data_IF_415143410351
#
_entry.id   IF_415143410351
#
_cell.length_a   1.000
_cell.length_b   1.000
_cell.length_c   1.000
_cell.angle_alpha   90.00
_cell.angle_beta   90.00
_cell.angle_gamma   90.00
#
_symmetry.space_group_name_H-M   'P 1'
#
loop_
_entity.id
_entity.type
_entity.pdbx_description
1 polymer ?
#
# COMPACT_ATOMS: atom_id res chain seq x y z
N UNK A 1 59.32 -0.41 -7.64
CA UNK A 1 57.86 -0.32 -7.74
C UNK A 1 57.77 -1.35 -9.60
N UNK A 2 57.35 -2.01 -9.91
CA UNK A 2 57.35 -2.20 -11.43
C UNK A 2 56.11 -2.07 -12.33
N UNK A 3 56.71 -0.97 -13.26
CA UNK A 3 54.88 -0.43 -13.92
C UNK A 3 54.50 -1.14 -14.25
N UNK A 4 54.59 -2.33 -14.75
CA UNK A 4 53.25 -3.26 -14.81
C UNK A 4 52.46 -3.37 -13.61
N UNK A 5 52.55 -3.08 -12.43
CA UNK A 5 52.18 -3.25 -11.25
C UNK A 5 51.44 -2.08 -10.66
N UNK A 6 51.92 -0.75 -11.52
CA UNK A 6 51.22 0.39 -11.54
C UNK A 6 50.10 0.71 -11.89
N UNK A 7 50.54 -0.08 -13.54
CA UNK A 7 49.03 0.46 -14.19
C UNK A 7 47.94 -0.42 -13.86
N UNK A 8 48.67 -2.02 -13.29
CA UNK A 8 47.25 -2.98 -12.64
C UNK A 8 46.27 -2.27 -11.59
N UNK A 9 47.63 -1.66 -10.55
CA UNK A 9 46.42 -0.94 -9.72
C UNK A 9 46.04 0.33 -10.04
N UNK A 10 46.15 1.09 -11.00
CA UNK A 10 45.49 2.53 -11.83
C UNK A 10 44.38 1.89 -12.18
N UNK A 11 44.58 0.55 -12.91
CA UNK A 11 43.56 -0.03 -13.77
C UNK A 11 41.97 -0.13 -13.08
N UNK A 12 42.84 -1.19 -11.33
CA UNK A 12 41.78 -1.37 -10.49
C UNK A 12 41.25 -0.20 -9.55
N UNK A 13 41.65 0.66 -9.50
CA UNK A 13 41.66 1.79 -8.96
C UNK A 13 40.76 2.59 -9.81
N UNK A 14 40.68 2.45 -11.21
CA UNK A 14 39.67 3.59 -12.20
C UNK A 14 38.17 2.49 -12.54
N UNK A 15 38.55 0.98 -12.18
CA UNK A 15 37.02 0.38 -12.08
C UNK A 15 36.41 0.66 -10.88
N UNK A 16 36.71 0.61 -9.30
CA UNK A 16 36.45 0.79 -8.36
C UNK A 16 35.43 2.49 -8.06
N UNK A 17 36.29 3.27 -9.28
CA UNK A 17 35.97 4.66 -9.14
C UNK A 17 34.60 4.71 -10.32
N UNK A 18 34.59 4.10 -11.02
CA UNK A 18 33.28 3.87 -12.31
C UNK A 18 32.12 3.32 -11.78
N UNK A 19 32.24 2.06 -10.62
CA UNK A 19 31.45 1.45 -10.27
C UNK A 19 30.65 2.77 -9.28
N UNK A 20 31.32 3.47 -8.38
CA UNK A 20 30.65 4.54 -7.33
C UNK A 20 29.81 5.70 -7.96
N UNK A 21 30.26 5.72 -9.45
CA UNK A 21 29.33 6.41 -10.52
C UNK A 21 27.97 5.84 -10.99
N UNK A 22 27.61 4.91 -10.48
CA UNK A 22 26.10 4.29 -10.93
C UNK A 22 25.30 4.01 -9.95
N UNK A 23 24.91 5.05 -9.41
CA UNK A 23 23.83 5.40 -7.80
C UNK A 23 23.46 6.29 -8.24
N UNK A 24 23.13 6.97 -9.49
CA UNK A 24 22.21 7.84 -9.48
C UNK A 24 20.61 7.28 -9.98
N UNK A 25 20.43 6.26 -8.41
CA UNK A 25 18.78 6.02 -7.82
C UNK A 25 18.21 6.74 -7.66
N UNK A 26 17.81 7.25 -8.72
CA UNK A 26 16.38 7.87 -7.98
C UNK A 26 15.81 7.65 -6.74
N UNK A 27 16.04 7.91 -6.00
CA UNK A 27 15.37 7.37 -4.88
C UNK A 27 14.14 7.34 -4.33
N UNK A 28 13.80 6.20 -4.34
CA UNK A 28 12.04 6.00 -4.69
C UNK A 28 11.42 6.50 -3.06
N UNK A 29 10.43 7.04 -3.36
CA UNK A 29 9.74 7.87 -3.03
C UNK A 29 8.39 6.66 -2.46
N UNK A 30 8.13 6.73 -1.18
CA UNK A 30 6.91 5.90 -0.89
C UNK A 30 5.45 6.85 -1.05
N UNK A 31 4.17 6.51 -0.73
CA UNK A 31 3.44 6.84 -1.49
C UNK A 31 3.45 7.89 0.59
N UNK A 32 3.46 7.42 1.71
CA UNK A 32 3.54 8.11 2.92
C UNK A 32 4.60 8.94 2.57
N UNK A 33 5.95 9.36 2.35
CA UNK A 33 6.79 10.38 2.07
C UNK A 33 6.51 11.52 1.38
N UNK A 34 5.83 10.87 0.06
CA UNK A 34 5.25 11.86 -0.71
C UNK A 34 4.45 12.86 0.24
N UNK A 35 3.36 12.12 0.55
CA UNK A 35 2.05 12.64 1.25
C UNK A 35 2.50 14.08 2.10
N UNK A 36 3.49 13.36 3.08
CA UNK A 36 4.03 14.01 4.34
C UNK A 36 5.22 15.34 3.58
N UNK A 37 5.65 15.34 2.36
CA UNK A 37 6.73 16.19 2.12
C UNK A 37 6.13 17.67 2.07
N UNK A 38 5.00 17.54 1.09
CA UNK A 38 4.17 19.08 1.54
C UNK A 38 3.23 18.99 2.60
N UNK A 39 2.63 20.22 2.73
CA UNK A 39 1.57 21.14 3.50
C UNK A 39 0.48 20.47 3.32
N UNK A 40 -0.34 19.75 4.15
CA UNK A 40 -1.89 19.30 3.62
C UNK A 40 -3.09 20.19 4.73
N UNK A 41 -2.97 21.29 4.75
CA UNK A 41 -3.83 21.91 5.94
C UNK A 41 -5.01 21.37 5.77
N UNK A 42 -5.99 20.80 4.56
CA UNK A 42 -6.73 20.44 4.25
C UNK A 42 -7.45 18.74 4.95
N UNK A 43 -6.67 18.70 5.42
CA UNK A 43 -6.79 17.14 6.65
C UNK A 43 -7.30 17.50 8.24
N UNK A 44 -6.39 18.91 8.58
CA UNK A 44 -6.45 19.33 9.62
C UNK A 44 -8.13 19.28 10.33
N UNK A 45 -7.86 18.77 11.40
CA UNK A 45 -9.53 18.58 12.11
C UNK A 45 -10.12 18.05 11.20
N UNK A 46 -10.12 16.96 10.65
CA UNK A 46 -11.08 16.22 9.95
C UNK A 46 -10.85 15.01 10.47
N UNK A 47 -12.18 13.90 10.26
CA UNK A 47 -11.92 12.78 10.67
C UNK A 47 -11.31 12.13 9.82
N UNK A 48 -10.59 11.08 10.14
CA UNK A 48 -9.60 10.44 9.37
C UNK A 48 -9.35 8.85 9.83
N UNK A 49 -9.48 8.06 8.64
CA UNK A 49 -9.34 7.23 9.00
C UNK A 49 -7.88 5.93 8.47
N UNK A 50 -7.38 5.25 8.56
CA UNK A 50 -6.81 4.14 8.09
C UNK A 50 -6.49 3.46 8.07
N UNK A 51 -6.18 2.26 6.72
CA UNK A 51 -6.45 0.69 6.55
C UNK A 51 -5.04 0.53 6.47
N UNK A 52 -4.53 -0.31 7.48
CA UNK A 52 -2.57 -0.58 6.96
C UNK A 52 -2.61 -1.97 7.66
N UNK A 53 -1.53 -2.38 7.65
CA UNK A 53 -0.54 -3.21 8.28
C UNK A 53 0.65 -3.17 8.67
N UNK A 54 1.29 -3.97 8.39
CA UNK A 54 2.86 -4.10 9.55
C UNK A 54 3.79 -3.40 8.71
N UNK A 55 3.36 -3.64 6.75
CA UNK A 55 4.11 -3.18 6.06
C UNK A 55 3.85 -1.78 6.06
N UNK A 56 3.00 -0.75 6.24
CA UNK A 56 2.99 0.27 6.29
C UNK A 56 3.98 1.39 7.32
N UNK A 57 5.33 1.42 6.99
CA UNK A 57 6.27 2.33 7.19
C UNK A 57 6.73 3.16 5.91
N UNK A 58 7.13 4.73 6.79
CA UNK A 58 8.10 5.21 5.40
C UNK A 58 9.67 4.78 5.24
N UNK A 59 10.45 5.24 4.37
CA UNK A 59 11.52 4.86 3.83
C UNK A 59 12.65 4.54 5.46
N UNK A 60 12.01 5.29 6.26
CA UNK A 60 12.96 5.39 7.65
C UNK A 60 12.50 4.19 8.74
N UNK A 61 11.53 3.51 8.25
CA UNK A 61 11.04 2.63 8.81
C UNK A 61 10.00 3.04 10.20
N UNK A 62 9.48 4.55 10.21
CA UNK A 62 7.96 5.06 10.55
C UNK A 62 6.99 4.30 10.71
N UNK A 63 6.35 4.03 11.28
CA UNK A 63 4.86 3.84 11.18
C UNK A 63 4.35 4.68 10.85
N UNK A 64 3.21 4.36 9.71
CA UNK A 64 2.39 5.05 8.62
C UNK A 64 1.35 5.65 10.12
N UNK A 65 0.61 4.80 10.75
CA UNK A 65 -0.11 4.94 12.05
C UNK A 65 0.30 6.14 12.88
N UNK A 66 1.86 6.02 13.24
CA UNK A 66 2.63 7.24 14.48
C UNK A 66 2.80 8.48 13.63
N UNK A 67 2.83 8.42 12.32
CA UNK A 67 3.41 9.31 10.88
C UNK A 67 1.64 10.39 11.07
N UNK A 68 0.96 9.33 10.88
CA UNK A 68 -0.73 10.58 10.54
C UNK A 68 -1.49 10.78 12.08
N UNK A 69 -0.89 9.61 13.12
CA UNK A 69 -1.73 10.51 13.77
C UNK A 69 -1.43 11.39 14.60
N UNK A 70 0.06 11.48 14.88
CA UNK A 70 0.90 12.94 15.02
C UNK A 70 0.78 13.80 14.14
N UNK A 71 0.49 13.86 13.28
CA UNK A 71 0.03 14.98 12.19
C UNK A 71 -1.01 15.90 12.11
N UNK A 72 -1.77 14.60 12.16
CA UNK A 72 -3.20 15.08 11.65
C UNK A 72 -4.24 14.66 13.08
N UNK A 73 -3.91 13.41 13.34
CA UNK A 73 -5.29 12.54 14.46
C UNK A 73 -5.64 12.16 13.49
N UNK A 74 -5.85 10.59 14.15
CA UNK A 74 -6.71 9.58 12.91
C UNK A 74 -8.16 9.12 14.33
N UNK A 75 -9.48 8.76 13.96
CA UNK A 75 -10.68 8.67 14.09
C UNK A 75 -10.90 7.03 14.02
N UNK A 76 -10.28 6.18 13.16
CA UNK A 76 -10.14 4.90 13.00
C UNK A 76 -9.16 4.37 12.51
N UNK A 77 -8.64 2.50 12.94
CA UNK A 77 -7.95 1.85 12.19
C UNK A 77 -8.87 1.13 11.78
N UNK A 78 -8.69 0.36 10.50
CA UNK A 78 -8.66 -0.35 9.71
C UNK A 78 -8.24 -1.60 9.85
N UNK A 79 -8.25 -2.70 10.26
CA UNK A 79 -7.20 -3.94 10.35
C UNK A 79 -7.78 -4.72 9.47
N UNK A 80 -6.93 -5.81 8.85
CA UNK A 80 -7.46 -7.11 8.54
C UNK A 80 -6.39 -8.74 9.06
N UNK A 81 -7.42 -9.15 9.47
CA UNK A 81 -6.46 -10.70 10.20
C UNK A 81 -5.82 -11.13 8.92
N UNK A 82 -4.83 -12.26 8.39
CA UNK A 82 -4.60 -13.01 7.37
C UNK A 82 -5.55 -14.47 7.55
N UNK A 83 -6.16 -14.80 6.31
CA UNK A 83 -7.15 -15.39 6.16
C UNK A 83 -6.38 -17.06 6.47
N UNK A 84 -7.11 -17.95 7.40
CA UNK A 84 -6.80 -19.48 7.43
C UNK A 84 -5.24 -19.49 8.05
N UNK A 85 -5.08 -19.02 9.48
CA UNK A 85 -3.93 -20.32 10.23
C UNK A 85 -2.89 -19.82 9.80
N UNK A 86 -2.22 -19.14 8.59
CA UNK A 86 -0.88 -19.45 8.17
C UNK A 86 0.12 -18.89 9.21
N UNK A 87 -0.12 -19.14 10.50
CA UNK A 87 1.03 -18.62 11.23
C UNK A 87 2.51 -18.00 10.93
N UNK A 88 2.83 -18.01 9.44
CA UNK A 88 4.24 -17.71 9.31
C UNK A 88 4.58 -16.46 8.85
N UNK A 89 3.28 -15.95 8.38
CA UNK A 89 3.57 -13.97 8.31
C UNK A 89 1.95 -13.67 9.15
N UNK A 90 2.75 -13.17 10.07
CA UNK A 90 1.81 -12.43 10.97
C UNK A 90 1.82 -11.14 10.60
N UNK A 91 0.77 -10.79 9.67
CA UNK A 91 0.95 -9.52 9.28
C UNK A 91 -0.07 -8.51 9.88
N UNK A 92 -0.75 -9.19 11.04
CA UNK A 92 -1.21 -8.53 11.99
C UNK A 92 -0.31 -7.31 12.84
N UNK A 93 -1.16 -6.14 12.90
CA UNK A 93 0.22 -5.29 13.79
C UNK A 93 -0.25 -5.81 14.99
N UNK A 94 1.18 -5.85 15.43
CA UNK A 94 1.59 -5.99 17.54
C UNK A 94 0.39 -5.13 18.16
N UNK A 95 -0.12 -5.82 19.34
CA UNK A 95 -0.81 -4.78 19.95
C UNK A 95 -0.21 -4.14 20.57
N UNK A 96 1.24 -4.13 20.55
CA UNK A 96 2.01 -2.91 21.50
C UNK A 96 2.05 -1.70 19.90
N UNK A 97 1.75 -2.17 18.56
CA UNK A 97 2.40 -0.93 17.79
C UNK A 97 0.95 -0.12 17.61
N UNK A 98 -0.33 -0.74 18.44
CA UNK A 98 -1.54 0.11 18.41
C UNK A 98 -2.31 0.40 20.24
N UNK A 99 -1.55 0.27 21.19
CA UNK A 99 -1.67 0.45 22.58
C UNK A 99 -1.83 1.64 22.95
N UNK A 100 -2.78 1.94 23.12
CA UNK A 100 -2.70 3.62 23.85
C UNK A 100 -2.74 4.48 23.00
N UNK A 101 -3.24 4.01 21.99
CA UNK A 101 -4.40 5.29 20.70
C UNK A 101 -5.28 5.46 21.08
N UNK A 102 -5.49 6.89 20.78
CA UNK A 102 -7.25 7.41 21.06
C UNK A 102 -8.26 6.69 20.39
N UNK A 103 -7.80 5.97 18.74
CA UNK A 103 -9.03 5.59 17.93
C UNK A 103 -9.29 4.45 18.05
N UNK A 104 -10.36 4.09 17.46
CA UNK A 104 -11.42 2.36 17.46
C UNK A 104 -10.35 1.90 16.92
N UNK A 105 -9.46 0.47 16.93
CA UNK A 105 -9.22 -0.38 15.96
C UNK A 105 -10.58 -1.41 16.09
N UNK A 106 -10.72 -1.31 14.15
CA UNK A 106 -11.87 -2.45 13.89
C UNK A 106 -10.81 -3.21 12.83
N UNK A 107 -11.15 -4.74 13.20
CA UNK A 107 -10.76 -5.62 11.73
C UNK A 107 -11.85 -5.86 11.08
N UNK A 108 -11.57 -5.70 9.74
CA UNK A 108 -12.47 -6.20 8.82
C UNK A 108 -12.74 -7.67 7.68
N UNK A 109 -11.64 -8.47 8.29
CA UNK A 109 -11.42 -9.48 7.46
C UNK A 109 -13.01 -10.49 6.68
N UNK A 110 -13.80 -10.46 7.72
CA UNK A 110 -15.56 -10.85 7.68
C UNK A 110 -16.40 -9.96 7.01
N UNK A 111 -15.99 -8.60 6.52
CA UNK A 111 -16.66 -7.41 6.80
C UNK A 111 -17.03 -7.62 5.33
N UNK A 112 -18.51 -7.31 4.66
CA UNK A 112 -19.07 -6.61 3.39
C UNK A 112 -18.95 -5.22 2.54
N UNK A 113 -19.03 -4.89 1.97
CA UNK A 113 -19.10 -3.53 1.47
C UNK A 113 -19.85 -2.52 2.57
N UNK A 114 -20.96 -3.04 2.52
CA UNK A 114 -22.18 -2.35 3.07
C UNK A 114 -21.30 -2.22 4.87
N UNK A 115 -21.08 -3.21 5.13
CA UNK A 115 -20.48 -2.89 6.58
C UNK A 115 -19.43 -2.02 6.86
N UNK A 116 -18.70 -2.36 5.83
CA UNK A 116 -17.76 -1.33 5.69
C UNK A 116 -18.03 0.34 5.45
N UNK A 117 -18.43 0.66 4.69
CA UNK A 117 -19.40 1.56 4.30
C UNK A 117 -20.18 2.23 6.01
N UNK A 118 -20.87 1.11 6.03
CA UNK A 118 -21.18 2.13 7.87
C UNK A 118 -20.25 2.32 8.75
N UNK A 119 -19.05 1.77 9.28
CA UNK A 119 -17.78 2.22 9.94
C UNK A 119 -17.15 3.71 9.36
N UNK A 120 -17.10 3.51 7.86
CA UNK A 120 -16.67 4.80 7.44
C UNK A 120 -17.21 6.02 6.73
N UNK A 121 -18.52 6.15 7.12
CA UNK A 121 -19.66 7.01 6.89
C UNK A 121 -19.51 8.27 7.41
N UNK A 122 -18.75 8.04 8.44
CA UNK A 122 -18.32 9.68 9.53
C UNK A 122 -17.38 10.10 9.09
N UNK A 123 -16.27 9.33 8.47
CA UNK A 123 -14.77 10.22 8.19
C UNK A 123 -15.33 10.93 6.53
N UNK A 124 -14.15 11.67 6.74
CA UNK A 124 -13.85 12.92 5.68
C UNK A 124 -13.07 11.94 4.35
N UNK A 125 -12.10 11.11 5.11
CA UNK A 125 -11.27 10.47 3.91
C UNK A 125 -10.85 9.01 5.18
N UNK A 126 -10.62 8.27 4.34
CA UNK A 126 -9.97 6.82 4.68
C UNK A 126 -8.35 6.51 3.89
N UNK A 127 -7.35 6.89 4.43
CA UNK A 127 -6.09 6.12 3.88
C UNK A 127 -5.94 5.43 4.21
N UNK A 128 -5.18 4.48 2.44
CA UNK A 128 -4.76 3.02 2.49
C UNK A 128 -3.44 3.06 2.54
N UNK A 129 -2.77 2.11 3.22
CA UNK A 129 -1.20 2.01 3.10
C UNK A 129 -0.74 0.70 2.86
N UNK A 130 -1.00 -0.05 2.31
CA UNK A 130 -0.13 -1.59 2.09
C UNK A 130 0.65 -1.91 1.06
N UNK A 131 1.32 -2.75 1.39
CA UNK A 131 2.27 -3.55 0.54
C UNK A 131 2.25 -4.36 -0.49
N UNK A 132 1.37 -4.49 -1.64
CA UNK A 132 1.30 -5.39 -2.11
C UNK A 132 2.52 -6.23 -2.65
N UNK A 133 2.56 -7.66 -3.32
CA UNK A 133 3.36 -8.46 -3.60
C UNK A 133 3.54 -8.35 -5.31
N UNK A 134 2.45 -7.86 -5.44
CA UNK A 134 1.99 -7.43 -7.29
C UNK A 134 1.90 -9.50 -8.17
N UNK A 135 0.78 -9.75 -6.61
CA UNK A 135 -0.15 -11.05 -7.60
C UNK A 135 -1.36 -11.17 -7.33
N UNK A 136 -2.27 -11.45 -7.98
CA UNK A 136 -3.79 -11.37 -7.71
C UNK A 136 -4.65 -12.17 -6.63
N UNK A 137 -3.86 -13.67 -6.45
CA UNK A 137 -4.37 -14.06 -5.60
C UNK A 137 -4.17 -13.65 -4.29
N UNK A 138 -3.12 -11.97 -4.09
CA UNK A 138 -3.04 -11.85 -2.44
C UNK A 138 -4.46 -11.71 -2.12
N UNK A 139 -4.93 -11.61 -0.82
CA UNK A 139 -6.15 -10.77 0.01
C UNK A 139 -6.23 -10.06 -0.23
N UNK A 140 -5.48 -8.77 -0.02
CA UNK A 140 -5.77 -6.84 -0.43
C UNK A 140 -6.10 -6.74 -1.66
N UNK A 141 -5.84 -7.68 -2.43
CA UNK A 141 -6.67 -6.98 -3.74
C UNK A 141 -8.26 -7.15 -4.31
N UNK A 142 -8.75 -8.17 -2.88
CA UNK A 142 -10.52 -8.15 -2.69
C UNK A 142 -10.33 -7.28 -2.13
N UNK A 143 -9.96 -6.86 -0.41
CA UNK A 143 -10.38 -5.66 0.30
C UNK A 143 -10.11 -4.50 -0.66
N UNK A 144 -8.88 -4.32 -0.76
CA UNK A 144 -9.01 -2.89 -1.80
C UNK A 144 -10.56 -2.40 -2.59
N UNK A 145 -10.75 -3.73 -3.10
CA UNK A 145 -11.91 -3.32 -3.44
C UNK A 145 -13.36 -3.69 -3.16
N UNK A 146 -13.19 -3.57 -1.95
CA UNK A 146 -14.31 -3.63 -0.59
C UNK A 146 -14.20 -2.42 -0.25
N UNK A 147 -12.90 -1.84 0.35
CA UNK A 147 -12.75 -0.39 0.22
C UNK A 147 -13.68 0.80 -0.45
N UNK A 148 -12.92 0.33 -1.67
CA UNK A 148 -13.48 1.06 -3.20
C UNK A 148 -14.88 1.44 -2.79
N UNK A 149 -15.28 0.46 -2.79
CA UNK A 149 -16.44 0.17 -3.29
C UNK A 149 -17.81 0.43 -1.97
N UNK A 150 -17.08 0.44 -0.65
CA UNK A 150 -17.63 1.02 0.51
C UNK A 150 -17.53 2.98 0.77
N UNK A 151 -16.34 3.29 0.03
CA UNK A 151 -16.14 4.42 0.35
C UNK A 151 -16.91 5.19 -1.10
N UNK A 152 -17.61 4.42 -2.12
CA UNK A 152 -18.55 5.03 -2.95
C UNK A 152 -19.86 5.09 -2.32
N UNK A 153 -20.54 3.88 -1.33
CA UNK A 153 -21.36 4.05 -0.88
C UNK A 153 -21.23 5.16 0.08
N UNK A 154 -20.30 5.07 1.05
CA UNK A 154 -20.47 6.44 2.11
C UNK A 154 -20.32 7.21 1.69
N UNK A 155 -19.64 8.31 0.88
CA UNK A 155 -19.24 9.13 0.47
C UNK A 155 -18.17 9.53 0.78
N UNK A 156 -17.51 8.64 1.61
CA UNK A 156 -15.60 8.84 2.26
C UNK A 156 -14.74 8.86 0.96
N UNK A 157 -14.05 9.76 0.76
CA UNK A 157 -13.18 9.53 -0.05
C UNK A 157 -11.76 8.50 0.23
N UNK A 158 -10.78 8.37 -0.67
CA UNK A 158 -9.99 6.92 -0.57
C UNK A 158 -8.84 7.72 -1.16
N UNK A 159 -7.71 7.75 -0.11
CA UNK A 159 -6.47 8.01 -0.34
C UNK A 159 -5.30 7.33 -0.38
N UNK A 160 -4.83 6.74 -1.27
CA UNK A 160 -4.17 5.20 -1.45
C UNK A 160 -2.41 6.44 -1.64
N UNK A 161 -1.88 5.88 -0.24
CA UNK A 161 -0.03 5.94 -0.09
C UNK A 161 0.36 4.85 -0.55
N UNK A 162 -0.01 4.77 -2.02
CA UNK A 162 0.96 4.21 -3.23
C UNK A 162 2.39 3.72 -2.93
N UNK A 163 2.79 2.43 -3.60
CA UNK A 163 3.76 2.08 -2.91
C UNK A 163 4.46 1.00 -4.29
N UNK A 164 5.94 0.73 -4.53
CA UNK A 164 6.46 -0.04 -5.08
C UNK A 164 5.76 -1.49 -5.46
N UNK A 165 5.72 -1.96 -6.80
CA UNK A 165 5.34 -3.01 -7.02
C UNK A 165 6.63 -3.86 -7.14
N UNK A 166 6.41 -4.72 -6.16
CA UNK A 166 8.28 -5.33 -5.65
C UNK A 166 8.43 -6.50 -6.84
N UNK A 167 7.47 -7.29 -7.68
CA UNK A 167 8.04 -7.72 -9.06
C UNK A 167 7.82 -6.75 -10.15
N UNK A 168 7.96 -5.18 -9.67
CA UNK A 168 8.21 -4.64 -10.79
C UNK A 168 6.58 -4.60 -12.12
N UNK A 169 6.52 -3.62 -12.87
CA UNK A 169 5.51 -3.41 -14.08
C UNK A 169 5.92 -3.67 -15.51
N UNK A 170 7.39 -3.89 -15.50
CA UNK A 170 7.45 -4.66 -16.84
C UNK A 170 7.15 -6.05 -17.43
N UNK A 171 6.57 -6.43 -16.39
CA UNK A 171 5.73 -7.95 -16.78
C UNK A 171 4.90 -8.17 -16.22
N UNK A 172 3.62 -8.58 -17.58
CA UNK A 172 2.48 -9.38 -16.71
C UNK A 172 2.41 -10.46 -17.45
N UNK A 173 1.96 -11.34 -16.54
CA UNK A 173 1.82 -12.93 -16.62
C UNK A 173 1.07 -13.63 -15.91
N UNK A 174 0.39 -14.80 -16.55
CA UNK A 174 -0.33 -15.77 -16.22
C UNK A 174 -2.09 -15.48 -16.72
N UNK A 175 -2.99 -16.56 -16.38
CA UNK A 175 -4.52 -16.01 -16.83
C UNK A 175 -5.16 -14.90 -16.18
N UNK A 176 -5.88 -14.72 -17.02
CA UNK A 176 -7.14 -13.58 -16.29
C UNK A 176 -8.31 -14.94 -16.26
N UNK A 177 -8.56 -14.83 -14.69
CA UNK A 177 -9.78 -15.54 -14.10
C UNK A 177 -11.13 -15.83 -14.84
N UNK A 178 -12.01 -16.53 -15.16
CA UNK A 178 -13.05 -16.92 -15.86
C UNK A 178 -14.21 -16.66 -14.80
N UNK A 179 -15.39 -15.57 -15.20
CA UNK A 179 -16.03 -15.01 -13.96
C UNK A 179 -16.66 -16.30 -13.29
N UNK A 180 -16.76 -17.31 -14.01
CA UNK A 180 -17.73 -18.41 -13.50
C UNK A 180 -16.93 -19.41 -12.68
N UNK A 181 -15.59 -18.94 -11.91
CA UNK A 181 -14.92 -19.33 -10.68
C UNK A 181 -14.70 -18.53 -9.90
N UNK A 182 -15.71 -18.11 -9.12
CA UNK A 182 -15.93 -17.21 -8.33
C UNK A 182 -15.29 -17.62 -6.90
N UNK A 183 -14.14 -17.58 -6.76
CA UNK A 183 -13.21 -17.58 -5.43
C UNK A 183 -13.31 -16.07 -5.36
N UNK A 184 -13.77 -15.85 -3.91
CA UNK A 184 -13.36 -14.14 -3.67
C UNK A 184 -11.71 -13.76 -4.10
N UNK A 185 -11.05 -14.30 -3.98
CA UNK A 185 -9.24 -14.02 -4.79
C UNK A 185 -9.03 -13.91 -5.86
N UNK A 186 -10.34 -14.58 -6.71
CA UNK A 186 -10.04 -14.58 -8.33
C UNK A 186 -11.16 -13.93 -9.13
N UNK A 187 -12.03 -12.80 -8.48
CA UNK A 187 -12.90 -12.15 -9.18
C UNK A 187 -12.25 -11.29 -9.96
N UNK A 188 -11.10 -10.67 -10.23
CA UNK A 188 -10.54 -9.64 -10.66
C UNK A 188 -10.24 -10.08 -11.50
N UNK A 189 -10.75 -9.66 -12.41
CA UNK A 189 -10.01 -9.67 -14.06
C UNK A 189 -8.69 -9.38 -14.50
N UNK A 190 -7.72 -9.37 -13.19
CA UNK A 190 -6.12 -9.07 -14.07
C UNK A 190 -5.65 -10.53 -14.50
N UNK A 191 -4.44 -10.73 -14.78
CA UNK A 191 -3.66 -11.48 -14.60
C UNK A 191 -3.43 -12.01 -13.43
N UNK A 192 -2.59 -13.30 -13.62
CA UNK A 192 -1.99 -13.43 -12.22
C UNK A 192 -0.80 -12.57 -11.66
N UNK A 193 0.28 -12.29 -12.40
CA UNK A 193 1.47 -11.39 -12.39
C UNK A 193 0.68 -9.97 -13.13
N UNK A 194 0.22 -8.61 -12.21
CA UNK A 194 -0.35 -7.55 -12.86
C UNK A 194 0.44 -6.40 -13.26
N UNK A 195 1.65 -6.25 -12.51
CA UNK A 195 2.54 -5.61 -13.02
C UNK A 195 2.21 -4.14 -12.38
N UNK A 196 1.17 -3.89 -11.66
CA UNK A 196 0.26 -2.67 -11.15
C UNK A 196 0.89 -2.34 -9.28
N UNK A 197 1.00 -1.27 -9.37
CA UNK A 197 1.00 -0.38 -7.51
C UNK A 197 -0.23 -0.84 -7.19
N UNK A 198 -0.67 -0.30 -5.80
CA UNK A 198 -1.90 -0.67 -5.09
C UNK A 198 -2.53 0.59 -5.75
N UNK A 199 -1.96 1.58 -6.15
CA UNK A 199 -2.85 3.13 -6.76
C UNK A 199 -3.03 2.76 -7.71
N UNK A 200 -2.21 1.96 -9.00
CA UNK A 200 -2.54 2.18 -10.31
C UNK A 200 -3.89 0.88 -10.28
N UNK A 201 -4.04 -0.11 -9.63
CA UNK A 201 -4.94 -1.57 -9.11
C UNK A 201 -6.48 -0.50 -8.58
N UNK A 202 -5.67 0.36 -7.82
CA UNK A 202 -7.21 0.90 -7.24
C UNK A 202 -7.90 1.92 -8.08
N UNK A 203 -7.40 2.68 -9.32
CA UNK A 203 -7.75 3.44 -10.48
C UNK A 203 -8.94 2.87 -11.37
N UNK A 204 -8.17 1.61 -11.78
CA UNK A 204 -8.67 -0.02 -12.34
C UNK A 204 -9.70 -0.12 -11.71
N UNK A 205 -10.09 -0.43 -10.48
CA UNK A 205 -10.85 -0.73 -9.49
C UNK A 205 -12.12 -0.11 -9.79
N UNK A 206 -11.70 1.25 -9.57
CA UNK A 206 -12.66 2.61 -9.30
C UNK A 206 -13.37 2.53 -10.64
N UNK A 207 -12.76 2.59 -11.66
CA UNK A 207 -12.97 2.82 -12.72
C UNK A 207 -14.32 1.34 -13.41
N UNK A 208 -13.48 0.43 -13.32
CA UNK A 208 -13.93 -0.53 -14.11
C UNK A 208 -15.46 -1.20 -13.25
N UNK A 209 -15.54 -1.45 -12.17
CA UNK A 209 -16.59 -1.39 -11.41
C UNK A 209 -17.41 -0.27 -10.81
N UNK A 210 -17.34 1.27 -11.57
CA UNK A 210 -18.04 2.12 -11.62
C UNK A 210 -18.41 2.50 -9.90
N UNK A 211 -17.11 2.45 -9.14
CA UNK A 211 -17.77 2.98 -7.69
C UNK A 211 -18.34 4.40 -7.41
N UNK A 212 -17.77 4.62 -8.04
CA UNK A 212 -17.24 6.12 -8.55
C UNK A 212 -17.23 7.26 -6.52
N UNK A 213 -16.08 6.14 -6.51
CA UNK A 213 -15.58 6.70 -5.24
C UNK A 213 -14.44 8.15 -5.54
N UNK A 214 -14.14 8.62 -4.70
CA UNK A 214 -13.22 10.27 -4.44
C UNK A 214 -12.40 9.41 -4.23
N UNK A 215 -11.33 9.05 -5.25
CA UNK A 215 -9.94 8.06 -5.07
C UNK A 215 -8.70 9.33 -5.97
N UNK A 216 -7.57 9.70 -4.73
CA UNK A 216 -6.62 10.23 -4.67
C UNK A 216 -5.47 9.10 -4.61
N UNK A 217 -4.62 9.01 -5.31
CA UNK A 217 -3.38 8.17 -5.25
C UNK A 217 -1.95 9.25 -5.03
#
# INVERSE_FOLDING_TARGET
MNLKRLIRILFFLGVILNISSAQDGTELSLGIDEFLSKPRPEYLGKKLGLFTNTSGVNHSGQSTIQLLEKKFGLDLLLTMDHWNGATLFSDNLASDEVEGYPFDQINISDKIPVQIADLIKHLDALFIDLQGIGIRSQSYTLTLQHLLHAGGIAGTSIIILDRPNPLGGEMVSGNIPKKSLAYPTSFIPIPYRHGMTIGELARLLNTENAHGVDLMI
#
